data_IF_746227197520
#
_entry.id   IF_746227197520
#
_cell.length_a   1.000
_cell.length_b   1.000
_cell.length_c   1.000
_cell.angle_alpha   90.00
_cell.angle_beta   90.00
_cell.angle_gamma   90.00
#
_symmetry.space_group_name_H-M   'P 1'
#
loop_
_entity.id
_entity.type
_entity.pdbx_description
1 polymer ?
#
# COMPACT_ATOMS: atom_id res chain seq x y z
N UNK A 1 4.98 34.39 24.51
CA UNK A 1 5.56 33.65 24.07
C UNK A 1 4.58 33.29 23.13
N UNK A 2 5.21 33.28 21.51
CA UNK A 2 4.28 32.37 20.47
C UNK A 2 4.52 31.23 20.66
N UNK A 3 3.76 30.03 20.54
CA UNK A 3 3.88 28.90 20.46
C UNK A 3 4.37 28.22 19.62
N UNK A 4 5.81 27.49 19.25
CA UNK A 4 6.43 27.09 18.26
C UNK A 4 5.28 26.30 17.26
N UNK A 5 4.82 26.55 16.03
CA UNK A 5 4.22 25.20 14.97
C UNK A 5 5.01 23.74 15.72
N UNK A 6 4.53 22.53 15.55
CA UNK A 6 4.72 21.40 15.69
C UNK A 6 3.28 20.61 15.35
N UNK A 7 3.85 19.47 15.00
CA UNK A 7 3.15 18.63 14.11
C UNK A 7 3.20 16.92 15.44
N UNK A 8 2.11 16.67 15.56
CA UNK A 8 1.83 14.90 16.27
C UNK A 8 3.15 14.29 16.02
N UNK A 9 3.55 13.50 16.58
CA UNK A 9 4.92 12.96 16.54
C UNK A 9 4.53 11.16 15.66
N UNK A 10 4.87 11.13 14.63
CA UNK A 10 4.91 10.25 13.37
C UNK A 10 3.74 10.43 12.50
N UNK A 11 3.56 11.94 11.96
CA UNK A 11 3.08 12.08 11.16
C UNK A 11 4.08 13.26 10.46
N UNK A 12 3.28 13.36 9.27
CA UNK A 12 4.15 13.93 8.19
C UNK A 12 3.62 15.24 7.12
N UNK A 13 4.41 16.46 7.16
CA UNK A 13 3.65 17.17 6.04
C UNK A 13 4.27 16.59 4.38
N UNK A 14 3.70 16.82 3.46
CA UNK A 14 4.28 16.69 2.25
C UNK A 14 4.47 18.13 1.45
N UNK A 15 5.40 17.88 0.91
CA UNK A 15 5.72 19.29 -0.16
C UNK A 15 5.39 18.73 -1.28
N UNK A 16 5.04 19.70 -2.57
CA UNK A 16 4.27 20.16 -3.40
C UNK A 16 5.04 18.48 -3.94
N UNK A 17 6.58 18.80 -4.65
CA UNK A 17 7.10 17.24 -4.76
C UNK A 17 6.79 16.14 -4.25
N UNK A 18 6.80 16.19 -3.12
CA UNK A 18 6.50 14.61 -2.61
C UNK A 18 5.40 14.62 -2.88
N UNK A 19 4.25 15.16 -2.78
CA UNK A 19 2.60 14.92 -3.63
C UNK A 19 2.71 14.52 -4.48
N UNK A 20 3.98 15.19 -5.77
CA UNK A 20 3.51 14.58 -6.93
C UNK A 20 4.16 12.92 -7.18
N UNK A 21 5.42 12.82 -6.65
CA UNK A 21 5.64 11.87 -6.02
C UNK A 21 4.51 10.61 -6.04
N UNK A 22 3.95 10.90 -4.35
CA UNK A 22 2.69 10.30 -4.02
C UNK A 22 1.99 9.72 -5.54
N UNK A 23 1.27 11.01 -5.59
CA UNK A 23 0.13 10.90 -7.18
C UNK A 23 0.46 10.24 -7.96
N UNK A 24 2.33 9.57 -8.03
CA UNK A 24 2.57 9.00 -9.19
C UNK A 24 2.05 7.37 -8.59
N UNK A 25 2.51 7.27 -7.36
CA UNK A 25 1.96 5.77 -7.27
C UNK A 25 0.74 5.48 -7.22
N UNK A 26 -0.10 6.26 -6.49
CA UNK A 26 -1.58 6.14 -6.26
C UNK A 26 -2.40 6.02 -7.62
N UNK A 27 -1.93 6.72 -8.83
CA UNK A 27 -2.19 6.77 -10.02
C UNK A 27 -2.08 5.42 -10.88
N UNK A 28 -0.40 5.06 -10.54
CA UNK A 28 0.08 3.47 -11.35
C UNK A 28 -0.90 2.48 -11.20
N UNK A 29 -1.07 2.63 -9.42
CA UNK A 29 -1.67 1.93 -8.75
C UNK A 29 -3.22 1.55 -9.03
N UNK A 30 -3.96 2.40 -9.27
CA UNK A 30 -5.49 2.78 -9.63
C UNK A 30 -5.16 2.12 -10.73
N UNK A 31 -4.72 2.67 -12.23
CA UNK A 31 -4.71 2.23 -13.55
C UNK A 31 -4.53 0.79 -13.72
N UNK A 32 -3.54 0.30 -12.79
CA UNK A 32 -3.68 -1.29 -12.91
C UNK A 32 -4.71 -2.43 -12.43
N UNK A 33 -5.54 -1.41 -11.29
CA UNK A 33 -6.71 -2.06 -10.16
C UNK A 33 -8.03 -1.91 -11.66
N UNK A 34 -8.00 -0.79 -12.44
CA UNK A 34 -9.48 -0.48 -13.14
C UNK A 34 -8.83 -1.37 -14.29
N UNK A 35 -7.74 -2.26 -15.00
CA UNK A 35 -7.07 -3.29 -15.66
C UNK A 35 -8.04 -4.66 -15.56
N UNK A 36 -8.26 -4.97 -14.13
CA UNK A 36 -8.58 -5.54 -13.22
C UNK A 36 -9.83 -6.12 -13.32
N UNK A 37 -11.19 -4.47 -13.45
CA UNK A 37 -12.29 -4.56 -13.23
C UNK A 37 -12.71 -4.45 -11.55
N UNK A 38 -11.33 -3.59 -11.20
CA UNK A 38 -11.98 -3.04 -9.46
C UNK A 38 -12.42 -1.71 -9.89
N UNK A 39 -13.50 -1.42 -8.32
CA UNK A 39 -13.65 -0.60 -8.56
C UNK A 39 -13.69 0.12 -6.94
N UNK A 40 -13.55 1.69 -7.17
CA UNK A 40 -12.91 2.35 -5.76
C UNK A 40 -14.35 2.78 -5.04
N UNK A 41 -14.27 2.82 -3.52
CA UNK A 41 -14.93 2.97 -2.47
C UNK A 41 -14.44 3.76 -1.67
N UNK A 42 -14.88 4.07 -0.72
CA UNK A 42 -14.46 4.69 0.51
C UNK A 42 -15.23 4.51 2.07
N UNK A 43 -14.79 4.54 2.26
CA UNK A 43 -15.46 4.09 3.73
C UNK A 43 -14.70 5.70 4.91
N UNK A 44 -15.43 5.86 6.12
CA UNK A 44 -15.64 6.76 7.01
C UNK A 44 -13.37 7.13 7.78
N UNK A 45 -13.21 7.53 8.43
CA UNK A 45 -11.99 7.44 8.56
C UNK A 45 -12.23 7.02 10.07
N UNK A 46 -13.38 7.28 10.68
CA UNK A 46 -14.10 7.23 12.21
C UNK A 46 -14.61 6.29 11.95
N UNK A 47 -14.55 5.00 12.64
CA UNK A 47 -15.34 4.02 13.08
C UNK A 47 -15.92 3.79 14.08
N UNK A 48 -16.82 3.35 14.73
CA UNK A 48 -17.28 2.86 16.11
C UNK A 48 -16.80 2.06 16.47
N UNK A 49 -16.36 2.37 17.97
CA UNK A 49 -15.24 1.45 18.84
C UNK A 49 -15.45 -0.12 18.96
N UNK A 50 -17.00 -0.41 18.85
CA UNK A 50 -17.51 -1.58 18.81
C UNK A 50 -17.36 -2.39 17.22
N UNK A 51 -17.04 -1.66 15.96
CA UNK A 51 -16.41 -1.97 14.66
C UNK A 51 -15.34 -2.29 14.81
N UNK A 52 -13.92 -1.68 15.28
CA UNK A 52 -13.07 -1.67 15.62
C UNK A 52 -12.29 -3.14 16.39
N UNK A 53 -12.68 -2.95 17.76
CA UNK A 53 -12.08 -3.70 19.17
C UNK A 53 -12.42 -5.11 18.78
N UNK A 54 -11.52 -5.67 19.31
CA UNK A 54 -11.23 -7.82 19.16
C UNK A 54 -10.92 -7.94 17.91
N UNK A 55 -10.72 -6.97 16.79
CA UNK A 55 -10.38 -7.84 15.38
C UNK A 55 -8.96 -7.80 15.22
N UNK A 56 -8.45 -6.54 15.85
CA UNK A 56 -7.20 -6.81 15.73
C UNK A 56 -5.98 -7.89 16.27
N UNK A 57 -6.65 -8.30 17.26
CA UNK A 57 -5.97 -9.30 18.86
C UNK A 57 -5.82 -8.24 19.89
N UNK A 58 -5.13 -8.53 20.80
CA UNK A 58 -4.96 -7.56 22.03
C UNK A 58 -3.53 -6.43 21.69
N UNK A 59 -2.59 -6.89 20.69
CA UNK A 59 -1.53 -6.04 20.50
C UNK A 59 -2.27 -5.02 19.42
N UNK A 60 -3.13 -5.38 18.14
CA UNK A 60 -3.41 -4.26 17.36
C UNK A 60 -4.99 -3.43 18.17
N UNK A 61 -5.61 -4.14 19.21
CA UNK A 61 -6.41 -3.21 20.12
C UNK A 61 -5.92 -1.98 20.73
N UNK A 62 -4.53 -2.19 21.41
CA UNK A 62 -3.31 -1.51 21.89
C UNK A 62 -3.09 -0.28 21.11
N UNK A 63 -3.07 -0.38 20.09
CA UNK A 63 -2.21 0.07 18.62
C UNK A 63 -3.90 1.51 17.72
N UNK A 64 -5.23 1.13 18.42
CA UNK A 64 -5.87 2.26 18.06
C UNK A 64 -5.83 3.28 18.62
N UNK A 65 -6.36 4.47 18.02
CA UNK A 65 -6.41 5.47 17.99
C UNK A 65 -7.87 5.94 18.66
N UNK A 66 -8.16 6.13 19.85
CA UNK A 66 -9.52 6.42 20.85
C UNK A 66 -9.93 8.27 20.18
N UNK A 67 -10.87 8.11 19.75
CA UNK A 67 -11.83 9.45 19.55
C UNK A 67 -12.37 9.63 21.13
N UNK A 68 -11.96 10.79 21.72
CA UNK A 68 -12.62 11.62 22.93
C UNK A 68 -14.40 12.10 22.40
N UNK A 69 -14.78 11.78 23.28
CA UNK A 69 -16.61 12.14 22.77
C UNK A 69 -16.71 13.86 23.29
N UNK A 70 -17.38 14.25 22.48
CA UNK A 70 -17.57 15.61 22.09
C UNK A 70 -18.54 15.79 23.37
N UNK A 71 -18.27 17.38 23.53
CA UNK A 71 -18.51 18.17 24.76
C UNK A 71 -18.34 17.59 26.17
N UNK A 72 -19.35 17.07 27.32
CA UNK A 72 -18.75 16.40 28.72
C UNK A 72 -18.63 15.39 28.71
N UNK A 73 -17.70 14.78 28.39
CA UNK A 73 -17.43 13.10 28.01
C UNK A 73 -17.34 12.88 29.43
N UNK A 74 -17.21 13.07 30.50
CA UNK A 74 -17.37 12.77 31.76
C UNK A 74 -18.40 12.37 32.38
N UNK A 75 -19.62 13.05 32.10
CA UNK A 75 -21.31 13.02 32.45
C UNK A 75 -22.05 11.57 32.63
N UNK A 76 -20.92 10.39 32.01
CA UNK A 76 -21.69 9.27 31.79
C UNK A 76 -20.78 8.43 32.88
N UNK A 77 -20.02 9.00 33.41
CA UNK A 77 -19.05 8.05 34.53
C UNK A 77 -18.84 8.44 35.93
N UNK A 78 -19.13 7.41 36.75
CA UNK A 78 -19.21 7.86 38.05
C UNK A 78 -17.83 7.88 38.66
N UNK A 79 -17.57 8.72 40.16
CA UNK A 79 -17.15 8.83 40.96
C UNK A 79 -16.21 7.91 41.14
N UNK A 80 -16.66 6.35 40.95
CA UNK A 80 -16.16 5.09 41.79
C UNK A 80 -15.43 4.61 39.92
N UNK A 81 -15.80 4.80 39.35
CA UNK A 81 -15.23 4.54 38.06
C UNK A 81 -14.23 5.37 37.56
N UNK A 82 -14.10 6.47 38.28
CA UNK A 82 -12.52 7.45 37.56
C UNK A 82 -11.82 6.78 39.11
N UNK A 83 -12.07 6.51 39.94
CA UNK A 83 -11.36 6.37 41.03
C UNK A 83 -10.27 4.85 41.16
N UNK A 84 -10.96 4.02 40.44
CA UNK A 84 -10.93 2.64 40.03
C UNK A 84 -9.77 2.96 39.33
N UNK A 85 -9.82 3.65 38.16
CA UNK A 85 -8.33 3.95 36.99
C UNK A 85 -8.26 2.81 35.66
N UNK A 86 -9.31 2.26 35.88
CA UNK A 86 -9.33 0.90 34.98
C UNK A 86 -9.21 1.88 33.25
N UNK A 87 -8.46 1.73 32.73
CA UNK A 87 -7.99 2.37 31.60
C UNK A 87 -8.72 2.06 30.20
N UNK A 88 -9.27 0.71 30.48
CA UNK A 88 -9.69 0.27 28.74
C UNK A 88 -11.22 0.29 29.43
N UNK A 89 -11.99 0.19 30.68
CA UNK A 89 -12.90 0.68 30.92
C UNK A 89 -13.53 2.40 30.55
N UNK A 90 -12.19 2.94 31.48
CA UNK A 90 -12.49 4.24 30.56
C UNK A 90 -12.73 5.01 29.62
N UNK A 91 -11.92 4.09 28.75
CA UNK A 91 -11.70 4.45 27.32
C UNK A 91 -13.16 3.96 26.56
N UNK A 92 -13.59 2.94 26.98
CA UNK A 92 -14.89 2.54 26.69
C UNK A 92 -15.91 3.31 26.36
N UNK A 93 -15.96 4.57 28.07
CA UNK A 93 -17.09 5.72 28.54
C UNK A 93 -16.78 6.44 28.04
N UNK A 94 -15.82 7.05 27.32
CA UNK A 94 -15.48 8.44 27.01
C UNK A 94 -15.09 8.64 25.33
N UNK A 95 -15.08 7.53 24.93
CA UNK A 95 -14.62 7.49 23.44
C UNK A 95 -15.41 5.76 22.87
N UNK A 96 -17.04 6.53 21.73
CA UNK A 96 -17.73 5.85 21.03
C UNK A 96 -17.01 5.45 19.67
N UNK A 97 -15.96 6.25 19.30
CA UNK A 97 -15.33 6.25 18.16
C UNK A 97 -13.67 6.15 18.42
N UNK A 98 -13.14 5.56 16.91
CA UNK A 98 -11.85 5.72 16.95
C UNK A 98 -11.30 5.50 15.42
N UNK A 99 -10.08 5.94 15.43
CA UNK A 99 -9.70 6.28 14.32
C UNK A 99 -9.32 4.88 13.35
N UNK A 100 -9.68 4.35 12.16
CA UNK A 100 -9.62 2.90 11.66
C UNK A 100 -8.13 2.18 11.16
N UNK A 101 -8.01 1.33 11.83
CA UNK A 101 -6.65 0.52 11.81
C UNK A 101 -6.02 -0.13 10.51
N UNK A 102 -7.15 -0.20 9.52
CA UNK A 102 -6.67 -0.97 8.34
C UNK A 102 -8.23 -0.39 7.51
N UNK A 103 -8.22 -0.97 6.16
CA UNK A 103 -8.97 -0.79 5.47
C UNK A 103 -10.09 -2.09 5.78
N UNK A 104 -9.05 -2.90 5.59
CA UNK A 104 -10.22 -4.27 5.33
C UNK A 104 -11.55 -4.15 6.85
N UNK A 105 -11.40 -4.18 7.71
CA UNK A 105 -12.20 -4.43 8.61
C UNK A 105 -13.75 -3.21 8.28
N UNK A 106 -12.97 -2.07 8.23
CA UNK A 106 -14.60 -0.94 7.55
C UNK A 106 -14.91 -1.37 6.29
N UNK A 107 -14.15 -2.15 5.67
CA UNK A 107 -14.69 -2.59 4.35
C UNK A 107 -15.43 -3.81 4.62
N UNK A 108 -15.14 -4.59 5.30
CA UNK A 108 -16.34 -6.00 5.53
C UNK A 108 -17.67 -5.09 6.59
N UNK A 109 -17.79 -4.32 7.17
CA UNK A 109 -18.51 -3.47 7.82
C UNK A 109 -19.42 -3.57 6.51
N UNK A 110 -18.66 -2.49 5.45
CA UNK A 110 -19.34 -1.91 4.01
C UNK A 110 -20.12 -2.99 3.38
N UNK A 111 -19.67 -3.78 3.62
CA UNK A 111 -20.27 -5.03 2.24
C UNK A 111 -21.25 -5.55 3.40
N UNK A 112 -21.54 -5.87 4.60
CA UNK A 112 -22.90 -6.29 5.47
C UNK A 112 -23.76 -5.34 5.52
N UNK A 113 -23.51 -4.08 5.66
CA UNK A 113 -24.31 -2.99 5.43
C UNK A 113 -25.10 -2.62 3.82
N UNK A 114 -24.42 -2.83 3.00
CA UNK A 114 -24.78 -2.79 1.54
C UNK A 114 -25.16 -3.94 0.82
N UNK A 115 -25.45 -5.00 1.03
CA UNK A 115 -25.97 -6.32 0.52
C UNK A 115 -26.08 -6.53 -0.19
N UNK A 116 -27.42 -5.83 -0.01
CA UNK A 116 -28.65 -5.66 -0.80
C UNK A 116 -28.18 -5.27 -2.62
N UNK A 117 -26.97 -4.05 -1.97
CA UNK A 117 -26.70 -3.36 -3.67
C UNK A 117 -25.51 -3.65 -4.18
N UNK A 118 -25.15 -4.69 -3.47
CA UNK A 118 -23.27 -5.18 -4.28
C UNK A 118 -23.78 -6.20 -5.25
N UNK A 119 -23.32 -6.54 -6.19
CA UNK A 119 -23.24 -7.59 -7.01
C UNK A 119 -21.99 -8.24 -6.63
N UNK A 120 -22.04 -9.62 -6.45
CA UNK A 120 -21.18 -10.63 -5.77
C UNK A 120 -19.93 -12.21 -7.66
N UNK A 121 -19.54 -11.93 -7.12
CA UNK A 121 -18.36 -11.38 -6.61
C UNK A 121 -17.92 -9.63 -6.97
N UNK A 122 -17.65 -9.11 -5.70
CA UNK A 122 -17.44 -7.61 -5.68
C UNK A 122 -15.90 -7.40 -5.73
N UNK A 123 -15.63 -6.94 -6.46
CA UNK A 123 -13.97 -6.42 -6.90
C UNK A 123 -13.93 -4.96 -6.41
N UNK A 124 -13.04 -4.32 -5.14
CA UNK A 124 -13.08 -2.99 -4.78
C UNK A 124 -11.34 -3.17 -4.56
N UNK A 125 -11.12 -1.51 -4.52
CA UNK A 125 -10.12 -0.87 -4.54
C UNK A 125 -10.56 0.13 -3.07
N UNK A 126 -9.40 0.75 -2.20
CA UNK A 126 -9.41 2.14 -1.34
C UNK A 126 -7.97 2.96 -1.50
N UNK A 127 -8.10 3.99 -1.58
CA UNK A 127 -6.97 4.80 -1.08
C UNK A 127 -7.08 6.17 0.11
N UNK A 128 -6.86 5.18 1.09
CA UNK A 128 -7.02 6.03 1.97
C UNK A 128 -5.78 5.66 3.25
N UNK A 129 -5.90 7.16 4.06
CA UNK A 129 -5.32 7.03 5.29
C UNK A 129 -5.89 5.84 6.13
N UNK A 130 -4.70 5.58 7.12
CA UNK A 130 -5.40 4.83 8.02
C UNK A 130 -4.02 5.11 9.54
N UNK A 131 -4.94 4.80 10.66
CA UNK A 131 -3.80 5.43 11.60
C UNK A 131 -3.58 4.18 12.57
N UNK A 132 -1.94 4.01 12.95
CA UNK A 132 -1.58 3.18 13.92
C UNK A 132 -0.74 3.82 15.44
N UNK A 133 -1.14 3.67 16.45
CA UNK A 133 0.02 4.23 17.91
C UNK A 133 1.02 3.14 17.70
N UNK A 134 1.72 2.98 16.91
CA UNK A 134 2.99 2.41 16.93
C UNK A 134 4.36 3.27 16.94
N UNK A 135 5.30 3.13 17.57
CA UNK A 135 6.44 3.35 17.62
C UNK A 135 6.63 3.76 16.75
N UNK A 136 7.04 5.51 16.45
CA UNK A 136 7.39 5.94 15.02
C UNK A 136 8.74 5.38 14.76
N UNK A 137 9.50 5.03 13.39
CA UNK A 137 10.93 4.59 13.26
C UNK A 137 10.69 4.76 11.20
N UNK A 138 11.94 4.63 10.70
CA UNK A 138 11.97 4.79 9.41
C UNK A 138 11.10 3.60 9.28
N UNK A 139 9.95 3.99 7.94
CA UNK A 139 9.26 2.77 7.02
C UNK A 139 7.88 2.68 8.06
N UNK A 140 7.46 2.99 9.03
CA UNK A 140 6.50 2.67 10.20
C UNK A 140 6.38 4.10 10.49
N UNK A 141 5.25 4.95 10.27
CA UNK A 141 3.97 6.16 10.40
C UNK A 141 2.77 5.70 11.39
N UNK A 142 2.75 6.57 11.80
CA UNK A 142 1.28 6.65 12.96
C UNK A 142 0.10 6.93 11.95
N UNK A 143 0.41 7.78 10.63
CA UNK A 143 -0.61 8.18 9.73
C UNK A 143 0.16 7.86 8.30
N UNK A 144 -0.66 6.83 7.49
CA UNK A 144 0.20 6.42 6.32
C UNK A 144 -0.98 5.78 5.86
N UNK A 145 -0.92 5.78 4.15
CA UNK A 145 -1.63 5.87 3.10
C UNK A 145 -1.73 3.99 3.09
N UNK A 146 -2.70 3.84 3.04
CA UNK A 146 -2.86 2.40 2.55
C UNK A 146 -3.83 2.03 0.94
N UNK A 147 -3.04 1.04 -0.42
CA UNK A 147 -4.02 0.86 -1.30
C UNK A 147 -5.05 -0.24 -1.39
N UNK A 148 -5.68 -0.59 -0.52
CA UNK A 148 -5.98 -1.53 -0.56
C UNK A 148 -6.90 -2.36 -1.76
N UNK A 149 -6.63 -3.81 -2.17
CA UNK A 149 -7.85 -4.34 -3.39
C UNK A 149 -8.33 -5.56 -2.79
N UNK A 150 -9.19 -5.79 -2.59
CA UNK A 150 -10.00 -7.20 -2.24
C UNK A 150 -11.39 -7.75 -3.46
N UNK A 151 -11.47 -8.79 -3.36
CA UNK A 151 -12.56 -9.47 -3.87
C UNK A 151 -13.29 -10.50 -2.76
N UNK A 152 -14.56 -10.09 -2.85
CA UNK A 152 -15.19 -11.20 -2.06
C UNK A 152 -16.79 -11.55 -2.57
N UNK A 153 -16.92 -12.46 -1.91
CA UNK A 153 -18.07 -13.20 -2.50
C UNK A 153 -17.61 -14.27 -3.43
N UNK A 154 -16.84 -14.66 -3.33
CA UNK A 154 -16.51 -15.91 -4.30
C UNK A 154 -15.14 -17.08 -3.63
N UNK A 155 -15.38 -17.97 -3.71
CA UNK A 155 -13.75 -19.47 -3.08
C UNK A 155 -13.02 -19.28 -4.25
N UNK A 156 -13.06 -18.88 -5.14
CA UNK A 156 -12.15 -19.24 -6.66
C UNK A 156 -10.96 -18.45 -6.02
N UNK A 157 -9.75 -19.62 -6.75
CA UNK A 157 -8.25 -19.39 -6.52
C UNK A 157 -8.08 -18.20 -7.64
N UNK A 158 -8.89 -18.59 -8.48
CA UNK A 158 -8.43 -17.16 -9.58
C UNK A 158 -8.34 -16.18 -9.06
N UNK A 159 -8.74 -15.86 -8.12
CA UNK A 159 -8.72 -14.62 -7.03
C UNK A 159 -7.16 -14.20 -6.79
N UNK A 160 -6.69 -15.08 -6.56
CA UNK A 160 -5.66 -15.23 -5.61
C UNK A 160 -4.10 -15.38 -6.84
N UNK A 161 -4.69 -15.97 -7.81
CA UNK A 161 -4.15 -15.91 -9.45
C UNK A 161 -4.13 -14.17 -9.63
N UNK A 162 -5.04 -13.20 -9.82
CA UNK A 162 -5.42 -11.81 -10.47
C UNK A 162 -4.58 -11.16 -9.39
N UNK A 163 -4.57 -11.56 -8.31
CA UNK A 163 -4.26 -10.47 -6.79
C UNK A 163 -2.42 -10.34 -7.57
N UNK A 164 -2.22 -11.77 -7.62
CA UNK A 164 -0.73 -11.96 -7.82
C UNK A 164 -0.23 -11.14 -8.56
N UNK A 165 -0.95 -11.59 -9.89
CA UNK A 165 -0.35 -10.43 -11.42
C UNK A 165 -0.91 -8.74 -11.14
N UNK A 166 -1.40 -8.27 -10.33
CA UNK A 166 -1.93 -7.38 -9.89
C UNK A 166 -0.60 -6.84 -9.13
N UNK A 167 0.08 -7.15 -8.38
CA UNK A 167 0.93 -6.95 -7.48
C UNK A 167 2.62 -6.74 -8.50
N UNK A 168 2.92 -8.03 -9.17
CA UNK A 168 3.48 -8.11 -10.33
C UNK A 168 3.66 -6.76 -11.08
N UNK A 169 2.86 -7.05 -11.96
CA UNK A 169 2.44 -5.54 -12.90
C UNK A 169 2.75 -4.22 -12.13
N UNK A 170 2.22 -4.20 -10.94
CA UNK A 170 2.76 -2.89 -10.09
C UNK A 170 3.86 -2.30 -9.99
N UNK A 171 4.63 -3.86 -9.43
CA UNK A 171 5.82 -3.10 -9.52
C UNK A 171 6.96 -3.16 -10.51
N UNK A 172 6.43 -4.16 -11.80
CA UNK A 172 7.10 -4.04 -12.97
C UNK A 172 6.97 -2.40 -13.79
N UNK A 173 6.15 -1.81 -13.03
CA UNK A 173 5.64 -0.33 -13.77
C UNK A 173 6.76 0.42 -12.92
N UNK A 174 6.83 0.61 -11.78
CA UNK A 174 7.62 1.21 -11.10
C UNK A 174 8.82 0.82 -11.47
N UNK A 175 9.24 0.02 -12.00
CA UNK A 175 10.62 -0.57 -12.15
C UNK A 175 11.68 -0.91 -11.04
N UNK A 176 10.59 -1.60 -10.12
CA UNK A 176 11.25 -2.22 -8.72
C UNK A 176 11.44 -3.73 -8.67
N UNK A 177 12.84 -4.32 -8.78
CA UNK A 177 12.42 -5.92 -7.96
C UNK A 177 12.05 -6.03 -7.08
N UNK A 178 11.03 -7.02 -6.92
CA UNK A 178 10.28 -7.36 -5.62
C UNK A 178 10.60 -8.77 -5.58
N UNK A 179 10.75 -9.35 -4.42
CA UNK A 179 10.24 -11.14 -4.29
C UNK A 179 8.67 -11.09 -3.46
N UNK A 180 7.96 -12.07 -4.29
CA UNK A 180 6.52 -12.00 -3.50
C UNK A 180 6.91 -13.34 -2.79
N UNK A 181 6.47 -13.30 -1.70
CA UNK A 181 6.85 -14.34 -1.02
C UNK A 181 4.94 -15.07 -0.76
N UNK A 182 4.67 -16.30 -1.10
CA UNK A 182 3.21 -16.92 -1.00
C UNK A 182 3.32 -18.22 0.19
N UNK A 183 2.61 -18.58 1.28
CA UNK A 183 2.01 -19.42 1.98
C UNK A 183 0.66 -20.03 1.84
N UNK A 184 0.31 -20.54 3.32
CA UNK A 184 -0.90 -20.99 3.13
C UNK A 184 -1.33 -21.49 4.72
N UNK A 185 -2.24 -21.12 5.39
CA UNK A 185 -2.70 -20.89 6.80
C UNK A 185 -2.82 -22.31 6.73
N UNK A 186 -3.36 -22.85 5.86
CA UNK A 186 -3.89 -24.24 5.88
C UNK A 186 -2.83 -25.56 6.36
N UNK A 187 -1.30 -25.22 5.16
CA UNK A 187 -0.21 -25.62 5.62
C UNK A 187 0.30 -25.54 6.80
N UNK A 188 0.20 -24.30 7.61
CA UNK A 188 0.93 -24.09 8.85
C UNK A 188 -0.05 -24.94 9.74
N UNK A 189 -1.11 -24.71 9.78
CA UNK A 189 -2.26 -25.79 10.74
C UNK A 189 -1.65 -27.04 10.46
N UNK A 190 -1.18 -27.74 9.40
CA UNK A 190 -1.26 -28.90 8.89
C UNK A 190 0.29 -29.05 9.71
N UNK A 191 1.14 -28.05 9.65
CA UNK A 191 2.30 -28.65 10.25
C UNK A 191 2.34 -28.63 11.73
N UNK A 192 1.56 -27.86 12.52
CA UNK A 192 1.15 -28.02 13.90
C UNK A 192 0.48 -29.12 14.27
N UNK A 193 -0.33 -30.06 13.26
CA UNK A 193 -0.71 -31.22 13.76
C UNK A 193 -0.39 -31.87 13.88
N UNK A 194 0.96 -32.55 12.64
CA UNK A 194 1.53 -33.72 12.35
C UNK A 194 2.83 -33.34 12.96
N UNK A 195 3.55 -32.25 13.67
CA UNK A 195 4.30 -32.22 14.88
C UNK A 195 4.02 -32.67 15.91
N UNK A 196 2.54 -32.82 16.27
CA UNK A 196 1.56 -33.07 17.90
C UNK A 196 1.45 -31.79 18.74
N UNK A 197 1.42 -30.37 17.88
CA UNK A 197 1.48 -29.08 18.76
C UNK A 197 0.17 -28.61 18.19
N UNK A 198 -0.65 -28.98 17.49
CA UNK A 198 -1.97 -28.13 17.04
C UNK A 198 -2.33 -27.23 17.66
N UNK A 199 -2.56 -26.96 19.25
CA UNK A 199 -2.81 -26.23 20.27
C UNK A 199 -2.21 -25.08 20.83
N UNK A 200 -1.02 -25.48 19.64
CA UNK A 200 0.05 -24.05 20.04
C UNK A 200 -0.13 -23.47 18.21
N UNK A 201 -0.48 -23.62 17.64
CA UNK A 201 -0.80 -23.09 15.97
C UNK A 201 -0.12 -21.76 16.44
N UNK A 202 -0.70 -20.49 17.03
CA UNK A 202 -0.61 -19.24 17.57
C UNK A 202 1.63 -19.02 18.04
N UNK A 203 1.61 -19.94 18.80
CA UNK A 203 3.07 -19.79 19.35
C UNK A 203 3.83 -20.23 18.13
N UNK A 204 3.66 -21.27 17.49
CA UNK A 204 4.57 -21.42 16.22
C UNK A 204 4.74 -20.53 15.08
N UNK A 205 3.68 -20.34 14.76
CA UNK A 205 3.56 -19.13 13.67
C UNK A 205 4.55 -18.11 14.08
N UNK A 206 3.95 -16.94 15.21
CA UNK A 206 4.88 -16.22 16.04
C UNK A 206 6.22 -15.91 16.55
N UNK A 207 6.92 -17.42 16.34
CA UNK A 207 8.30 -17.70 16.47
C UNK A 207 8.99 -18.19 15.45
N UNK A 208 8.25 -18.72 14.44
CA UNK A 208 8.91 -18.78 13.09
C UNK A 208 8.74 -17.39 12.26
N UNK A 209 7.49 -16.64 12.19
CA UNK A 209 8.15 -14.98 11.63
C UNK A 209 9.26 -14.64 11.78
N UNK A 210 9.46 -14.50 12.77
CA UNK A 210 11.37 -13.98 13.59
C UNK A 210 12.13 -14.47 12.98
N UNK A 211 12.50 -15.86 12.31
CA UNK A 211 13.46 -16.62 11.91
C UNK A 211 14.23 -16.07 11.03
N UNK A 212 13.56 -15.14 10.18
CA UNK A 212 14.94 -14.01 9.67
C UNK A 212 15.45 -12.95 10.43
N UNK A 213 15.22 -12.54 11.50
CA UNK A 213 15.62 -11.80 12.57
C UNK A 213 16.67 -12.07 13.30
N UNK A 214 15.91 -12.86 13.99
CA UNK A 214 16.79 -13.81 15.84
C UNK A 214 17.22 -14.81 15.49
N UNK A 215 17.14 -15.61 14.05
CA UNK A 215 17.55 -17.10 13.74
C UNK A 215 17.52 -18.32 14.31
N UNK A 216 17.64 -19.15 14.16
CA UNK A 216 17.08 -20.54 14.46
C UNK A 216 16.91 -21.04 15.49
N UNK A 217 18.40 -21.03 16.46
CA UNK A 217 18.69 -21.39 17.81
C UNK A 217 17.43 -20.10 18.65
N UNK A 218 17.61 -19.16 18.47
CA UNK A 218 16.36 -17.94 19.28
C UNK A 218 15.24 -18.39 19.13
N UNK A 219 15.18 -19.14 17.70
CA UNK A 219 13.16 -19.40 17.36
C UNK A 219 12.99 -20.77 18.07
N UNK A 220 14.08 -21.97 18.33
CA UNK A 220 13.76 -22.67 18.85
C UNK A 220 13.62 -22.76 20.93
N UNK A 221 14.49 -21.56 21.42
CA UNK A 221 14.13 -21.25 22.60
C UNK A 221 12.89 -20.74 22.39
N UNK A 222 12.36 -20.19 22.15
CA UNK A 222 10.85 -19.47 21.95
C UNK A 222 10.04 -20.38 21.74
N UNK A 223 10.18 -21.20 20.89
CA UNK A 223 9.38 -22.52 21.28
C UNK A 223 9.20 -23.10 22.13
N UNK A 224 10.70 -23.46 22.88
CA UNK A 224 10.73 -24.30 23.97
C UNK A 224 10.22 -23.79 25.27
N UNK A 225 10.47 -22.25 25.24
CA UNK A 225 9.64 -21.27 26.66
C UNK A 225 8.22 -21.91 26.53
N UNK A 226 7.46 -21.52 25.05
CA UNK A 226 6.49 -21.45 24.75
C UNK A 226 5.42 -22.94 24.72
N UNK A 227 5.92 -23.99 25.44
CA UNK A 227 6.06 -25.60 25.80
C UNK A 227 5.61 -26.32 24.37
N UNK A 228 6.55 -26.13 23.56
CA UNK A 228 6.84 -27.29 22.90
C UNK A 228 8.28 -28.36 22.92
N UNK A 229 7.55 -29.56 23.06
CA UNK A 229 8.26 -30.61 23.03
C UNK A 229 9.49 -30.62 22.20
N UNK A 230 10.77 -30.83 22.76
CA UNK A 230 11.77 -31.46 21.93
C UNK A 230 11.23 -31.98 20.76
N UNK A 231 11.02 -33.16 20.76
CA UNK A 231 10.30 -33.64 19.71
C UNK A 231 9.84 -33.05 18.78
N UNK A 232 8.43 -32.30 18.68
CA UNK A 232 7.93 -31.28 17.66
C UNK A 232 8.70 -30.55 17.27
N UNK A 233 9.68 -29.75 17.91
CA UNK A 233 10.94 -29.18 17.77
C UNK A 233 11.51 -29.56 16.48
N UNK A 234 12.22 -30.61 16.64
CA UNK A 234 13.14 -31.72 16.04
C UNK A 234 12.59 -31.83 15.03
N UNK A 235 11.14 -32.48 14.68
CA UNK A 235 10.18 -32.21 13.48
C UNK A 235 9.56 -30.90 12.81
N UNK A 236 9.95 -29.97 13.29
CA UNK A 236 9.88 -28.83 12.68
C UNK A 236 11.13 -28.43 12.15
N UNK A 237 12.40 -28.42 12.57
CA UNK A 237 12.91 -27.75 11.24
C UNK A 237 13.76 -28.21 10.33
N UNK A 238 13.15 -29.54 9.73
CA UNK A 238 13.47 -29.99 8.36
C UNK A 238 12.14 -28.84 7.46
N UNK A 239 11.33 -28.96 8.08
CA UNK A 239 10.11 -27.78 7.72
C UNK A 239 10.64 -26.03 7.26
N UNK A 240 10.65 -26.12 7.98
CA UNK A 240 11.20 -24.20 8.18
C UNK A 240 12.53 -23.83 7.32
N UNK A 241 13.65 -25.07 7.37
CA UNK A 241 14.81 -24.97 6.65
C UNK A 241 14.70 -25.33 5.30
N UNK A 242 13.73 -26.19 4.80
CA UNK A 242 13.44 -25.80 3.45
C UNK A 242 13.51 -25.37 2.18
N UNK A 243 14.49 -25.67 1.16
CA UNK A 243 14.90 -24.92 0.08
C UNK A 243 14.91 -25.73 -1.18
N UNK A 244 15.00 -24.65 -1.77
CA UNK A 244 14.83 -24.91 -3.39
C UNK A 244 13.97 -25.03 -4.49
N UNK A 245 12.99 -25.11 -5.52
CA UNK A 245 12.45 -24.35 -6.01
C UNK A 245 10.76 -24.80 -5.27
N UNK A 246 9.73 -23.36 -5.98
CA UNK A 246 8.47 -23.92 -5.23
C UNK A 246 7.92 -25.00 -5.47
N UNK A 247 8.38 -25.88 -6.72
CA UNK A 247 7.75 -27.54 -7.03
C UNK A 247 8.10 -28.26 -5.87
N UNK A 248 9.68 -28.68 -5.76
CA UNK A 248 10.22 -29.10 -4.81
C UNK A 248 9.83 -29.18 -2.95
N UNK A 249 9.65 -27.73 -2.63
CA UNK A 249 9.11 -27.83 -1.37
C UNK A 249 7.42 -28.01 -1.06
N UNK A 250 6.69 -27.73 -2.65
CA UNK A 250 5.40 -28.37 -2.27
C UNK A 250 5.15 -30.21 -2.17
N UNK A 251 6.36 -30.75 -3.41
CA UNK A 251 6.33 -32.14 -3.26
C UNK A 251 6.91 -32.78 -1.99
N UNK A 252 8.16 -31.76 -1.12
CA UNK A 252 8.42 -32.76 0.11
C UNK A 252 7.21 -31.95 1.23
N UNK A 253 6.47 -30.73 1.42
CA UNK A 253 5.88 -30.58 2.21
C UNK A 253 4.15 -31.30 2.23
N UNK A 254 3.70 -31.88 0.56
CA UNK A 254 2.96 -32.44 0.46
C UNK A 254 3.15 -34.05 1.03
N UNK A 255 4.40 -34.46 0.98
CA UNK A 255 4.72 -35.80 1.91
C UNK A 255 4.55 -35.60 3.70
N UNK A 256 5.25 -34.81 3.65
CA UNK A 256 5.28 -34.32 5.38
C UNK A 256 3.58 -34.07 5.64
N UNK A 257 2.98 -33.45 5.08
CA UNK A 257 1.36 -32.84 5.39
C UNK A 257 0.36 -34.08 5.17
N UNK A 258 0.83 -35.34 4.85
CA UNK A 258 -0.01 -36.61 4.23
C UNK A 258 -1.07 -37.05 5.20
N UNK A 259 -0.26 -36.92 6.89
CA UNK A 259 -1.90 -37.25 7.89
C UNK A 259 -2.80 -36.08 7.84
N UNK A 260 -2.56 -35.04 7.51
CA UNK A 260 -3.07 -33.71 8.03
C UNK A 260 -4.09 -33.50 6.44
N UNK A 261 -5.54 -33.69 7.12
CA UNK A 261 -6.48 -33.00 5.67
C UNK A 261 -6.32 -32.03 5.61
N UNK A 262 -6.36 -30.78 6.51
CA UNK A 262 -6.05 -29.52 6.40
C UNK A 262 -5.29 -29.08 5.49
N UNK A 263 -3.83 -29.92 6.15
CA UNK A 263 -2.60 -29.27 5.31
C UNK A 263 -2.89 -30.01 4.08
N UNK A 264 -3.25 -30.77 3.48
CA UNK A 264 -2.95 -31.54 1.91
C UNK A 264 -3.92 -30.38 1.27
N UNK A 265 -5.23 -30.00 1.94
CA UNK A 265 -5.99 -29.04 1.25
C UNK A 265 -5.43 -27.70 1.06
N UNK A 266 -4.19 -26.80 1.46
CA UNK A 266 -3.05 -26.19 1.45
C UNK A 266 -2.87 -26.60 0.94
N UNK A 267 -2.11 -27.26 0.78
CA UNK A 267 -0.74 -28.08 -0.57
C UNK A 267 -1.33 -28.11 -2.05
N UNK A 268 -2.63 -28.27 -2.15
CA UNK A 268 -3.90 -28.54 -3.32
C UNK A 268 -4.03 -26.93 -3.82
N UNK A 269 -4.26 -26.20 -2.70
CA UNK A 269 -4.65 -24.79 -3.11
C UNK A 269 -3.62 -23.95 -3.65
N UNK A 270 -2.57 -24.24 -3.42
CA UNK A 270 -0.84 -23.60 -3.52
C UNK A 270 -0.49 -24.19 -4.72
N UNK A 271 -0.75 -25.42 -5.16
CA UNK A 271 -0.30 -26.22 -6.29
C UNK A 271 -1.23 -25.52 -7.35
N UNK A 272 -2.69 -25.50 -7.15
CA UNK A 272 -3.07 -24.65 -8.10
C UNK A 272 -3.10 -23.63 -8.38
N UNK A 273 -2.83 -22.65 -7.60
CA UNK A 273 -2.17 -20.93 -7.94
C UNK A 273 -1.21 -20.61 -8.71
N UNK A 274 0.29 -22.00 -8.41
CA UNK A 274 1.37 -21.62 -8.85
C UNK A 274 1.14 -22.47 -10.13
N UNK A 275 0.42 -23.67 -10.46
CA UNK A 275 0.02 -23.94 -11.91
C UNK A 275 -0.74 -22.95 -12.84
N UNK A 276 -2.12 -22.47 -12.15
CA UNK A 276 -2.26 -21.30 -13.09
C UNK A 276 -1.46 -20.34 -13.69
N UNK A 277 -0.51 -20.12 -12.59
CA UNK A 277 0.26 -18.95 -13.21
C UNK A 277 1.25 -19.61 -14.36
N UNK A 278 2.00 -20.18 -14.34
CA UNK A 278 2.42 -21.42 -15.06
C UNK A 278 2.04 -21.02 -16.40
N UNK A 279 0.78 -21.65 -16.23
CA UNK A 279 -0.35 -21.12 -17.90
C UNK A 279 0.04 -20.39 -18.43
N UNK A 280 0.43 -18.73 -17.90
CA UNK A 280 0.16 -17.83 -18.22
C UNK A 280 1.63 -17.39 -19.47
N UNK A 281 2.90 -18.38 -18.87
CA UNK A 281 3.45 -18.42 -19.81
C UNK A 281 3.57 -19.02 -20.65
N UNK A 282 2.58 -19.89 -21.01
CA UNK A 282 2.20 -20.92 -22.24
C UNK A 282 3.10 -22.32 -22.13
N UNK A 283 2.59 -23.35 -22.75
CA UNK A 283 3.01 -24.25 -22.37
C UNK A 283 4.50 -25.10 -21.76
N UNK A 284 5.67 -24.00 -22.76
CA UNK A 284 6.77 -24.77 -22.55
C UNK A 284 7.09 -24.02 -21.25
N UNK A 285 7.07 -22.72 -20.75
CA UNK A 285 6.98 -22.48 -19.23
C UNK A 285 6.09 -23.39 -18.57
N UNK A 286 4.95 -23.35 -18.63
CA UNK A 286 4.30 -23.83 -17.89
C UNK A 286 4.48 -26.10 -17.37
N UNK A 287 5.27 -26.02 -18.52
CA UNK A 287 5.87 -27.63 -18.60
C UNK A 287 7.30 -27.71 -17.65
N UNK A 288 7.84 -26.55 -17.69
CA UNK A 288 9.34 -26.24 -16.84
C UNK A 288 9.07 -25.79 -15.06
N UNK A 289 7.35 -25.84 -14.78
CA UNK A 289 6.94 -25.23 -13.67
C UNK A 289 7.72 -23.54 -12.85
N UNK A 290 7.55 -23.01 -14.07
CA UNK A 290 7.88 -21.47 -13.98
C UNK A 290 6.73 -20.89 -14.15
N UNK A 291 6.98 -19.29 -13.14
CA UNK A 291 5.75 -18.78 -13.23
C UNK A 291 5.78 -17.12 -14.11
N UNK A 292 5.08 -17.17 -15.05
CA UNK A 292 5.32 -15.97 -15.73
C UNK A 292 4.90 -15.33 -15.43
N UNK A 293 5.06 -14.60 -14.38
CA UNK A 293 5.77 -13.10 -13.32
C UNK A 293 7.08 -12.64 -13.36
N UNK A 294 6.80 -11.17 -13.94
CA UNK A 294 8.34 -10.33 -14.28
C UNK A 294 9.34 -10.59 -13.05
N UNK A 295 8.48 -10.88 -11.76
CA UNK A 295 8.97 -11.08 -10.29
C UNK A 295 9.06 -12.64 -10.11
N UNK A 296 9.88 -12.08 -9.15
CA UNK A 296 10.33 -13.29 -8.27
C UNK A 296 9.14 -13.84 -7.56
N UNK A 297 8.45 -15.09 -7.78
CA UNK A 297 7.33 -15.57 -6.85
C UNK A 297 7.97 -16.95 -6.07
N UNK A 298 8.10 -16.65 -4.40
CA UNK A 298 8.71 -17.76 -3.55
C UNK A 298 7.73 -18.36 -3.08
N UNK A 299 7.53 -20.02 -2.58
CA UNK A 299 6.92 -20.42 -1.64
C UNK A 299 7.81 -20.61 -0.04
N UNK A 300 7.43 -19.57 0.91
CA UNK A 300 7.84 -19.91 1.55
C UNK A 300 7.35 -20.29 3.08
N UNK A 301 7.57 -21.23 3.42
CA UNK A 301 6.84 -22.25 4.83
C UNK A 301 6.98 -21.36 5.89
N UNK A 302 8.09 -20.05 6.04
CA UNK A 302 8.29 -19.62 7.13
C UNK A 302 7.06 -18.61 7.26
N UNK A 303 6.69 -18.06 6.29
CA UNK A 303 5.80 -16.91 6.28
C UNK A 303 4.54 -16.64 7.03
N UNK A 304 4.29 -16.57 8.21
CA UNK A 304 3.49 -16.99 8.94
C UNK A 304 2.50 -15.44 9.77
N UNK A 305 3.16 -14.53 8.58
CA UNK A 305 2.50 -13.19 8.95
C UNK A 305 1.09 -13.11 8.52
N UNK A 306 0.49 -12.05 9.30
CA UNK A 306 -0.99 -11.52 8.70
C UNK A 306 -1.55 -11.41 9.77
N UNK A 307 -2.89 -10.39 9.85
CA UNK A 307 -4.11 -10.65 11.10
C UNK A 307 -4.87 -11.87 11.17
N UNK A 308 -5.12 -12.45 12.32
CA UNK A 308 -5.58 -13.56 12.78
C UNK A 308 -6.68 -14.13 12.13
N UNK A 309 -7.49 -13.07 11.22
CA UNK A 309 -8.51 -13.21 10.21
C UNK A 309 -8.24 -13.74 9.24
N UNK A 310 -6.76 -14.06 8.53
CA UNK A 310 -6.51 -14.89 7.42
C UNK A 310 -6.72 -16.75 7.57
N UNK A 311 -7.71 -16.69 6.38
CA UNK A 311 -8.14 -18.34 6.59
C UNK A 311 -7.20 -19.36 5.37
N UNK A 312 -6.52 -18.76 4.74
CA UNK A 312 -5.52 -19.74 2.98
C UNK A 312 -4.90 -18.78 3.10
N UNK A 313 -4.83 -18.58 1.77
CA UNK A 313 -3.30 -18.32 0.77
C UNK A 313 -2.77 -16.97 1.90
N UNK A 314 -1.90 -16.47 2.11
CA UNK A 314 -1.09 -15.77 2.69
C UNK A 314 -0.07 -14.76 1.39
N UNK A 315 0.43 -13.50 1.85
CA UNK A 315 1.28 -13.24 0.72
C UNK A 315 1.78 -11.58 1.13
N UNK A 316 3.43 -11.45 0.94
CA UNK A 316 4.04 -10.94 1.37
C UNK A 316 4.32 -10.22 0.56
N UNK A 317 5.54 -8.98 0.21
CA UNK A 317 6.28 -8.71 -0.59
C UNK A 317 7.21 -8.11 -0.55
N UNK A 318 8.47 -7.94 -0.52
CA UNK A 318 9.87 -7.48 -0.02
C UNK A 318 10.22 -7.10 -1.49
N UNK A 319 11.11 -5.50 -1.21
CA UNK A 319 12.03 -4.96 -2.29
C UNK A 319 13.27 -5.46 -2.21
N UNK A 320 14.06 -6.02 -3.12
CA UNK A 320 15.46 -6.57 -3.45
C UNK A 320 16.35 -5.72 -3.07
N UNK A 321 16.30 -4.51 -3.58
CA UNK A 321 17.25 -3.40 -3.91
C UNK A 321 17.42 -2.21 -2.66
N UNK A 322 16.67 -2.61 -1.66
CA UNK A 322 16.42 -1.52 -0.58
C UNK A 322 15.71 -2.51 0.47
N UNK A 323 16.69 -2.04 1.75
CA UNK A 323 16.05 -2.63 3.25
C UNK A 323 15.24 -1.64 3.58
N UNK A 324 14.08 -2.04 3.52
CA UNK A 324 12.89 -1.87 4.18
C UNK A 324 12.01 -3.22 4.28
N UNK A 325 11.12 -3.11 5.69
CA UNK A 325 10.07 -4.36 5.71
C UNK A 325 8.92 -4.41 4.92
N UNK A 326 8.17 -5.10 4.88
CA UNK A 326 7.15 -5.58 3.66
C UNK A 326 6.70 -4.35 3.35
N UNK A 327 5.95 -4.14 1.85
CA UNK A 327 5.78 -3.09 1.33
C UNK A 327 4.35 -3.59 0.89
N UNK A 328 4.29 -4.24 0.38
CA UNK A 328 3.04 -4.82 0.08
C UNK A 328 2.40 -6.61 1.08
N UNK A 329 1.24 -6.77 1.27
CA UNK A 329 0.91 -7.92 2.43
C UNK A 329 -0.74 -8.11 1.90
N UNK A 330 -1.31 -9.59 2.36
CA UNK A 330 -2.73 -9.69 2.19
C UNK A 330 -2.68 -11.25 2.46
N UNK A 331 -4.04 -12.25 1.85
CA UNK A 331 -4.34 -12.75 2.30
C UNK A 331 -6.01 -13.19 1.94
N UNK A 332 -6.12 -14.64 2.26
CA UNK A 332 -7.41 -14.97 1.77
C UNK A 332 -8.28 -15.06 3.35
N UNK A 333 -9.01 -14.42 3.48
CA UNK A 333 -10.11 -14.88 4.73
C UNK A 333 -12.07 -14.40 4.33
N UNK A 334 -11.75 -15.76 5.33
CA UNK A 334 -13.72 -17.00 4.52
C UNK A 334 -14.60 -16.20 5.94
N UNK A 335 -14.37 -15.44 6.52
CA UNK A 335 -15.52 -15.61 7.65
C UNK A 335 -15.48 -13.88 8.43
N UNK A 336 -14.40 -12.73 7.48
CA UNK A 336 -14.50 -11.52 8.39
C UNK A 336 -15.55 -10.87 8.51
N UNK A 337 -16.46 -10.93 7.48
CA UNK A 337 -18.31 -10.50 7.03
C UNK A 337 -18.49 -11.43 8.61
N UNK A 338 -18.44 -12.31 9.27
CA UNK A 338 -19.26 -12.87 10.06
C UNK A 338 -19.15 -11.99 11.63
N UNK A 339 -18.29 -11.34 11.73
CA UNK A 339 -17.77 -10.74 13.24
C UNK A 339 -19.14 -9.83 13.01
N UNK A 340 -19.69 -9.31 11.83
CA UNK A 340 -21.12 -8.19 11.69
C UNK A 340 -22.51 -8.76 11.18
N UNK A 341 -22.72 -10.39 11.96
CA UNK A 341 -23.65 -11.10 11.45
C UNK A 341 -23.86 -11.81 9.74
N UNK A 342 -22.87 -11.49 8.98
CA UNK A 342 -23.03 -12.12 7.80
C UNK A 342 -21.90 -13.72 7.64
N UNK A 343 -22.10 -14.80 8.52
CA UNK A 343 -20.69 -15.49 7.84
C UNK A 343 -21.18 -16.45 6.63
N UNK A 344 -19.91 -16.90 6.19
CA UNK A 344 -19.82 -17.47 4.96
C UNK A 344 -19.52 -17.00 3.98
N UNK A 345 -18.85 -15.75 4.24
CA UNK A 345 -18.78 -14.62 2.67
C UNK A 345 -17.29 -14.84 2.45
N UNK A 346 -16.77 -15.52 1.84
CA UNK A 346 -15.35 -15.69 0.93
C UNK A 346 -14.84 -14.35 0.94
N UNK A 347 -13.61 -13.85 1.62
CA UNK A 347 -12.71 -12.71 0.56
C UNK A 347 -11.76 -12.90 0.52
N UNK A 348 -10.50 -12.08 -0.20
CA UNK A 348 -9.48 -12.16 -0.66
C UNK A 348 -8.69 -11.03 -0.83
N UNK A 349 -7.70 -10.39 -0.18
CA UNK A 349 -7.05 -9.16 -0.77
C UNK A 349 -5.73 -8.76 0.03
N UNK A 350 -5.44 -7.94 -0.33
CA UNK A 350 -4.12 -7.30 -0.72
C UNK A 350 -3.62 -5.84 0.05
N UNK A 351 -2.85 -5.17 0.48
CA UNK A 351 -2.67 -3.62 0.97
C UNK A 351 -1.11 -3.41 0.34
N UNK A 352 -1.10 -2.38 -0.42
CA UNK A 352 0.08 -1.70 -0.64
C UNK A 352 0.32 -0.39 0.05
N UNK A 353 1.47 -0.58 0.70
CA UNK A 353 1.73 0.08 2.00
C UNK A 353 2.23 1.26 1.10
N UNK A 354 1.80 2.48 0.59
CA UNK A 354 2.33 3.47 -0.17
C UNK A 354 3.66 4.66 0.22
N UNK A 355 3.40 4.52 1.49
CA UNK A 355 4.56 5.26 2.23
C UNK A 355 6.32 4.55 2.87
N UNK A 356 5.93 2.81 2.33
CA UNK A 356 7.32 2.52 2.40
C UNK A 356 7.53 2.20 0.60
N UNK A 357 6.67 2.07 -0.56
CA UNK A 357 6.72 2.21 -1.86
C UNK A 357 7.19 3.93 -1.87
N UNK A 358 6.97 4.75 -2.00
CA UNK A 358 7.40 6.00 -1.56
C UNK A 358 8.92 6.20 -0.79
N UNK A 359 9.47 5.78 0.15
CA UNK A 359 10.54 5.37 0.35
C UNK A 359 11.80 4.94 0.10
N UNK A 360 11.16 3.23 -1.03
CA UNK A 360 11.93 2.71 -1.92
C UNK A 360 12.44 3.36 -3.45
N UNK A 361 10.88 3.95 -3.57
CA UNK A 361 11.01 4.41 -5.41
C UNK A 361 11.94 5.84 -5.35
N UNK A 362 12.07 6.45 -4.03
CA UNK A 362 13.03 7.72 -3.35
C UNK A 362 14.52 6.98 -3.15
N UNK A 363 14.95 5.82 -2.42
CA UNK A 363 16.12 5.39 -2.51
C UNK A 363 16.62 4.72 -3.69
N UNK A 364 16.20 4.53 -4.71
CA UNK A 364 16.37 3.57 -6.16
C UNK A 364 16.14 5.00 -7.48
N UNK A 365 15.95 6.17 -6.68
CA UNK A 365 15.72 7.35 -7.86
C UNK A 365 14.81 6.96 -8.99
N UNK A 366 13.74 6.31 -8.92
CA UNK A 366 13.06 5.35 -9.70
C UNK A 366 11.77 6.30 -10.00
N UNK A 367 11.54 7.76 -9.78
CA UNK A 367 10.72 8.03 -10.08
C UNK A 367 11.29 9.03 -11.74
N UNK A 368 9.89 8.64 -12.76
CA UNK A 368 9.52 9.49 -13.92
C UNK A 368 10.07 11.12 -13.78
N UNK A 369 10.93 11.45 -14.52
CA UNK A 369 11.07 13.00 -14.65
C UNK A 369 9.41 13.43 -14.95
N UNK A 370 8.85 13.59 -15.57
CA UNK A 370 7.73 13.96 -15.67
C UNK A 370 6.59 14.06 -14.61
N UNK A 371 6.77 12.58 -13.86
CA UNK A 371 5.94 12.53 -12.37
C UNK A 371 5.97 13.64 -11.25
N UNK A 372 7.27 14.32 -11.77
CA UNK A 372 7.76 15.20 -10.44
C UNK A 372 7.78 16.62 -10.65
N UNK A 373 7.59 16.82 -11.96
CA UNK A 373 7.55 18.37 -12.68
C UNK A 373 6.21 18.86 -12.41
N UNK A 374 6.47 20.65 -11.89
CA UNK A 374 5.19 21.03 -11.58
C UNK A 374 4.92 22.00 -12.60
N UNK A 375 5.32 22.99 -12.73
CA UNK A 375 4.86 24.27 -13.74
C UNK A 375 5.82 23.70 -14.60
N UNK A 376 5.25 23.86 -16.35
CA UNK A 376 6.41 23.80 -17.40
C UNK A 376 6.75 24.60 -18.12
N UNK A 377 5.91 26.08 -18.42
CA UNK A 377 5.87 27.20 -18.91
C UNK A 377 5.07 28.43 -17.76
N UNK A 378 6.55 29.05 -17.65
CA UNK A 378 5.89 30.65 -17.12
C UNK A 378 6.28 31.72 -17.94
N UNK A 379 5.03 32.26 -17.63
CA UNK A 379 5.30 33.46 -18.79
C UNK A 379 5.80 34.52 -17.82
N UNK A 380 6.37 35.64 -18.41
CA UNK A 380 6.87 36.70 -17.44
C UNK A 380 6.18 38.01 -17.55
N UNK A 381 5.76 38.35 -16.69
CA UNK A 381 5.04 39.67 -16.12
C UNK A 381 6.45 40.95 -16.62
N UNK A 382 6.04 41.70 -17.45
CA UNK A 382 6.83 42.77 -17.65
C UNK A 382 6.13 44.06 -17.43
N UNK A 383 4.49 44.02 -17.30
CA UNK A 383 3.51 44.80 -17.35
C UNK A 383 1.80 44.59 -17.61
N UNK A 384 0.80 45.78 -17.70
CA UNK A 384 -0.30 45.17 -17.74
C UNK A 384 -0.05 45.05 -19.81
N UNK A 385 0.43 45.58 -20.89
CA UNK A 385 0.07 45.51 -22.08
C UNK A 385 0.68 44.23 -22.47
N UNK A 386 2.27 43.55 -21.94
CA UNK A 386 2.49 42.37 -22.19
C UNK A 386 1.91 41.00 -21.37
N UNK A 387 0.89 41.50 -20.24
CA UNK A 387 0.35 40.55 -19.60
C UNK A 387 -0.70 40.06 -20.30
N UNK A 388 -1.41 41.11 -20.85
CA UNK A 388 -2.69 41.52 -21.63
C UNK A 388 -2.44 40.51 -23.02
N UNK A 389 -1.60 40.46 -23.93
CA UNK A 389 -0.68 40.03 -24.71
C UNK A 389 -0.46 38.25 -24.55
N UNK A 390 0.08 37.92 -23.41
CA UNK A 390 0.27 36.73 -22.65
C UNK A 390 -0.82 35.61 -22.15
N UNK A 391 -1.27 36.34 -21.91
CA UNK A 391 -2.52 36.19 -21.06
C UNK A 391 -3.79 34.91 -22.24
N UNK A 392 -3.80 35.18 -23.47
CA UNK A 392 -4.66 34.36 -24.24
C UNK A 392 -3.69 33.23 -24.67
N UNK A 393 -2.62 33.11 -24.83
CA UNK A 393 -1.34 32.35 -24.98
C UNK A 393 -1.35 31.19 -23.92
N UNK A 394 -1.33 32.08 -22.79
CA UNK A 394 -1.15 31.09 -21.52
C UNK A 394 -2.49 30.53 -21.16
N UNK A 395 -3.84 30.55 -22.23
CA UNK A 395 -4.70 29.82 -22.13
C UNK A 395 -4.81 28.39 -23.01
N UNK A 396 -4.16 29.23 -24.16
CA UNK A 396 -4.08 28.20 -25.01
C UNK A 396 -3.25 27.22 -25.13
N UNK A 397 -2.12 27.28 -24.17
CA UNK A 397 -0.95 26.33 -23.38
C UNK A 397 -1.33 25.58 -22.40
N UNK A 398 -2.53 26.12 -21.92
CA UNK A 398 -3.23 25.53 -20.64
C UNK A 398 -4.28 24.35 -21.26
N UNK A 399 -5.23 24.83 -22.20
CA UNK A 399 -6.19 24.11 -23.29
C UNK A 399 -4.92 22.83 -24.00
N UNK A 400 -3.70 22.57 -24.10
CA UNK A 400 -3.08 22.21 -25.02
C UNK A 400 -2.41 21.07 -23.84
N UNK A 401 -3.10 20.87 -22.70
CA UNK A 401 -2.41 20.36 -21.32
C UNK A 401 -1.19 20.77 -21.06
N UNK A 402 -0.57 21.95 -21.01
CA UNK A 402 0.83 22.51 -20.73
C UNK A 402 0.59 23.05 -19.38
N UNK A 403 1.13 22.79 -18.19
CA UNK A 403 1.30 23.34 -17.33
C UNK A 403 1.65 24.83 -16.67
N UNK A 404 1.12 25.85 -16.89
CA UNK A 404 1.05 26.84 -17.21
C UNK A 404 0.98 28.20 -16.32
N UNK A 405 1.95 28.75 -15.68
CA UNK A 405 1.97 30.29 -14.82
C UNK A 405 2.00 31.31 -15.58
N UNK A 406 1.37 32.24 -14.95
CA UNK A 406 1.71 33.83 -15.49
C UNK A 406 2.35 34.31 -13.82
N UNK A 407 3.47 35.01 -14.17
CA UNK A 407 4.00 35.62 -13.06
C UNK A 407 2.96 37.04 -12.52
N UNK A 408 2.55 36.76 -11.31
CA UNK A 408 1.49 37.70 -10.97
C UNK A 408 1.80 38.96 -10.92
N UNK A 409 3.17 39.57 -10.48
CA UNK A 409 3.46 40.96 -10.40
C UNK A 409 4.52 41.70 -11.40
N UNK A 410 4.40 43.07 -11.77
CA UNK A 410 5.26 43.28 -12.93
C UNK A 410 6.49 43.80 -11.68
N UNK A 411 7.54 42.61 -11.60
CA UNK A 411 9.16 42.80 -10.99
C UNK A 411 9.93 42.54 -12.09
N UNK A 412 11.24 43.33 -11.24
CA UNK A 412 12.32 42.96 -12.12
C UNK A 412 12.43 41.50 -12.67
N UNK A 413 12.85 41.48 -14.18
CA UNK A 413 12.89 39.94 -14.87
C UNK A 413 13.85 38.54 -14.13
N UNK A 414 14.92 39.68 -13.28
CA UNK A 414 16.03 38.68 -12.84
C UNK A 414 14.84 37.85 -11.52
N UNK A 415 14.32 38.92 -10.94
CA UNK A 415 13.34 38.16 -9.62
C UNK A 415 12.31 37.20 -10.03
N UNK A 416 11.94 37.20 -11.64
CA UNK A 416 10.84 36.04 -12.18
C UNK A 416 11.70 35.01 -12.46
N UNK A 417 13.28 35.33 -13.26
CA UNK A 417 13.80 34.00 -13.39
C UNK A 417 14.57 33.07 -12.61
N UNK A 418 14.59 34.25 -11.48
CA UNK A 418 14.94 33.39 -9.87
C UNK A 418 14.13 32.96 -9.46
N UNK A 419 12.30 33.02 -9.78
CA UNK A 419 11.60 32.09 -9.52
C UNK A 419 11.50 30.71 -10.18
N UNK A 420 11.34 31.10 -11.93
CA UNK A 420 11.64 29.94 -12.58
C UNK A 420 12.68 28.34 -12.15
N UNK A 421 13.34 29.47 -11.60
CA UNK A 421 15.07 28.73 -11.16
C UNK A 421 14.77 27.80 -10.17
N UNK A 422 14.09 28.28 -9.04
CA UNK A 422 13.70 27.53 -7.63
C UNK A 422 12.41 26.59 -7.61
N UNK A 423 11.35 26.66 -8.87
CA UNK A 423 10.72 25.65 -9.00
C UNK A 423 11.37 24.81 -10.05
N UNK A 424 12.41 24.85 -10.93
CA UNK A 424 13.14 23.86 -12.04
C UNK A 424 12.01 24.16 -13.10
N UNK A 425 11.20 25.32 -13.36
CA UNK A 425 10.36 25.56 -14.34
C UNK A 425 11.33 25.39 -16.11
N UNK A 426 10.84 24.49 -16.42
CA UNK A 426 11.90 23.95 -17.67
C UNK A 426 11.89 25.23 -18.88
N UNK A 427 10.67 25.75 -19.04
CA UNK A 427 9.95 27.20 -20.08
C UNK A 427 10.20 28.22 -19.57
N UNK A 428 10.41 29.43 -20.02
CA UNK A 428 10.02 31.10 -20.00
C UNK A 428 9.76 31.52 -21.32
N UNK A 429 8.64 32.24 -21.08
CA UNK A 429 8.22 32.39 -22.21
C UNK A 429 8.33 34.33 -21.69
N UNK A 430 8.73 35.08 -23.09
CA UNK A 430 8.85 36.68 -22.91
C UNK A 430 8.17 37.12 -24.02
N UNK A 431 7.29 38.17 -23.32
CA UNK A 431 6.76 39.07 -24.82
C UNK A 431 7.33 40.55 -24.51
N UNK A 432 8.02 41.15 -24.90
CA UNK A 432 8.15 42.69 -25.11
C UNK A 432 7.55 43.31 -25.86
N UNK A 433 7.23 44.45 -26.34
CA UNK A 433 7.38 45.52 -27.28
C UNK A 433 7.23 44.54 -28.79
N UNK A 434 8.57 44.40 -29.00
CA UNK A 434 9.05 44.18 -30.31
C UNK A 434 8.42 42.29 -30.87
N UNK A 435 8.57 41.79 -29.81
CA UNK A 435 7.93 40.40 -29.25
C UNK A 435 6.27 40.42 -30.28
N UNK A 436 5.64 41.23 -29.75
CA UNK A 436 4.24 42.05 -29.42
C UNK A 436 3.80 42.67 -31.05
N UNK A 437 4.81 43.52 -31.53
CA UNK A 437 4.14 44.11 -32.74
C UNK A 437 4.76 43.06 -33.90
N UNK A 438 5.59 42.21 -33.34
CA UNK A 438 5.80 40.75 -34.70
C UNK A 438 4.60 39.55 -34.06
N UNK A 439 4.01 39.31 -33.28
CA UNK A 439 2.92 38.65 -33.12
C UNK A 439 3.77 37.40 -32.62
N UNK A 440 4.64 37.08 -31.84
CA UNK A 440 5.57 36.23 -31.53
C UNK A 440 5.96 36.60 -29.75
N UNK A 441 6.51 35.66 -29.28
CA UNK A 441 7.17 35.05 -27.94
C UNK A 441 8.51 34.64 -28.25
N UNK A 442 9.44 35.20 -27.19
CA UNK A 442 10.23 34.51 -26.94
C UNK A 442 10.31 33.37 -26.20
N UNK A 443 10.93 31.95 -26.44
CA UNK A 443 10.93 31.16 -25.44
C UNK A 443 11.63 30.14 -25.14
N UNK A 444 12.47 30.45 -23.90
CA UNK A 444 13.69 30.11 -23.27
C UNK A 444 13.38 28.67 -22.72
N UNK A 445 14.55 27.52 -22.85
CA UNK A 445 14.40 26.01 -22.56
C UNK A 445 16.02 26.90 -21.00
N UNK A 446 15.12 26.55 -19.85
CA UNK A 446 15.54 26.72 -19.02
C UNK A 446 17.06 26.25 -18.53
N UNK A 447 17.22 24.67 -19.05
CA UNK A 447 18.56 23.50 -18.73
C UNK A 447 19.28 24.14 -19.78
N UNK A 448 18.82 24.24 -21.65
CA UNK A 448 20.17 24.69 -21.98
C UNK A 448 20.41 25.88 -22.38
N UNK A 449 19.47 26.97 -22.00
CA UNK A 449 19.75 28.11 -22.12
C UNK A 449 19.39 28.71 -23.63
N UNK A 450 18.84 27.98 -24.78
CA UNK A 450 18.41 28.29 -25.93
C UNK A 450 16.88 29.24 -25.80
N UNK A 451 17.44 30.18 -26.97
CA UNK A 451 16.17 31.30 -27.09
C UNK A 451 15.54 30.66 -28.44
N UNK A 452 14.56 30.86 -29.03
CA UNK A 452 13.61 30.94 -29.94
C UNK A 452 12.33 31.87 -30.47
N UNK A 453 12.31 32.05 -30.93
CA UNK A 453 10.93 33.81 -31.17
C UNK A 453 10.35 33.05 -32.11
N UNK A 454 8.96 32.46 -31.58
CA UNK A 454 7.71 31.63 -31.77
C UNK A 454 6.57 32.45 -31.71
N UNK A 455 5.94 31.99 -32.60
CA UNK A 455 4.43 32.42 -32.65
C UNK A 455 3.48 31.49 -31.32
N UNK A 456 2.35 32.18 -31.19
CA UNK A 456 1.96 31.26 -29.98
C UNK A 456 1.53 29.80 -30.16
N UNK A 457 1.10 29.06 -31.55
CA UNK A 457 0.95 27.73 -31.89
C UNK A 457 2.62 27.12 -31.88
N UNK A 458 3.13 27.90 -32.52
CA UNK A 458 4.64 26.95 -32.75
C UNK A 458 5.48 26.54 -31.42
N UNK A 459 4.77 27.74 -30.29
CA UNK A 459 5.30 27.62 -29.04
C UNK A 459 5.01 26.40 -28.21
N UNK A 460 3.27 26.54 -28.23
CA UNK A 460 2.85 25.50 -27.77
C UNK A 460 2.91 23.83 -28.20
N UNK A 461 3.16 23.96 -29.59
CA UNK A 461 3.75 22.54 -30.40
C UNK A 461 5.05 22.26 -29.98
N UNK A 462 6.24 23.02 -29.54
CA UNK A 462 7.48 23.22 -29.25
C UNK A 462 7.53 22.47 -27.85
N UNK A 463 6.68 22.71 -26.68
CA UNK A 463 6.53 22.17 -25.61
C UNK A 463 6.64 20.91 -25.22
N UNK A 464 5.00 20.24 -26.77
CA UNK A 464 4.47 19.29 -26.63
C UNK A 464 5.10 18.07 -27.05
N UNK A 465 6.47 18.46 -27.96
CA UNK A 465 7.38 17.47 -28.76
C UNK A 465 8.53 17.15 -27.73
#
# INVERSE_FOLDING_TARGET
MANKPSIPKGTRDFSPVEMAKRNYIFDTIRNVYALYGFQQIETPAMETLQTLMGKYGEEGDKLLFKVLNSGDFTNKVSDEELQERNALHLAARFCEKGLRYDLTVPFARYVVMHREELQLPFKRYQVQPVWRADRPQKGRYREFYQLDGDVVGSDSLLNEVELLQIIDTVFTRFGVRVQIKINNRKILTGIAEVIGAADKIVDITVAIDKLDKIGLDAVNEELARNGLSTESIEKLQPIISLSGTNAEKLQVISEVLKESETGQKGVEELRFILDMLGALGGEEQSAAGVCSLNNELQLDLTLARGLNYYTGAIFEVKALDVQIGSITGGGRYDNLTGIFGMPGLSGVGFSFGVDRIFDVLNALDAYPKEAVNGTELLFINFGQTETAYCMPVAAKARQAGIRTEVYPDAVKMKKQMSYANAKQIPFVALAGENEIKEGKLTLKNMLTGEQQLLTPDELVAKIKA
#
